data_IF_116166370767
#
_entry.id   IF_116166370767
#
_cell.length_a   1.000
_cell.length_b   1.000
_cell.length_c   1.000
_cell.angle_alpha   90.00
_cell.angle_beta   90.00
_cell.angle_gamma   90.00
#
_symmetry.space_group_name_H-M   'P 1'
#
loop_
_entity.id
_entity.type
_entity.pdbx_description
1 polymer ?
#
# COMPACT_ATOMS: atom_id res chain seq x y z
N UNK A 1 17.20 -21.34 44.72
CA UNK A 1 17.10 -20.02 45.62
C UNK A 1 18.43 -18.92 45.35
N UNK A 2 19.36 -19.37 45.89
CA UNK A 2 20.52 -18.81 45.20
C UNK A 2 20.61 -17.78 44.31
N UNK A 3 20.71 -18.79 43.21
CA UNK A 3 20.57 -18.30 41.62
C UNK A 3 19.70 -17.30 40.97
N UNK A 4 18.48 -17.63 41.73
CA UNK A 4 17.33 -16.75 41.57
C UNK A 4 17.73 -14.87 42.24
N UNK A 5 18.13 -14.74 43.82
CA UNK A 5 18.17 -14.31 44.24
C UNK A 5 19.72 -13.59 43.21
N UNK A 6 20.21 -13.85 42.94
CA UNK A 6 21.79 -13.50 42.29
C UNK A 6 20.70 -12.80 40.79
N UNK A 7 20.03 -13.37 40.23
CA UNK A 7 19.73 -12.86 38.91
C UNK A 7 18.13 -12.24 39.08
N UNK A 8 18.07 -12.13 40.37
CA UNK A 8 17.07 -10.51 40.76
C UNK A 8 17.75 -9.49 40.84
N UNK A 9 19.23 -9.57 41.87
CA UNK A 9 20.03 -8.85 42.13
C UNK A 9 20.46 -8.17 41.05
N UNK A 10 21.08 -8.96 39.83
CA UNK A 10 21.95 -8.30 38.79
C UNK A 10 20.85 -7.90 37.71
N UNK A 11 19.58 -7.81 37.57
CA UNK A 11 18.52 -7.53 36.78
C UNK A 11 19.00 -6.06 37.70
N UNK A 12 18.07 -5.48 38.93
CA UNK A 12 18.15 -4.62 39.13
C UNK A 12 19.33 -3.75 39.46
N UNK A 13 20.54 -4.14 39.62
CA UNK A 13 21.90 -3.56 39.77
C UNK A 13 22.35 -3.10 38.30
N UNK A 14 21.40 -3.96 37.07
CA UNK A 14 21.65 -3.44 35.68
C UNK A 14 20.65 -2.56 35.76
N UNK A 15 19.63 -2.80 36.09
CA UNK A 15 18.90 -1.51 35.55
C UNK A 15 18.60 0.03 36.05
N UNK A 16 19.29 -0.09 37.56
CA UNK A 16 20.06 0.71 38.14
C UNK A 16 21.04 1.47 38.06
N UNK A 17 22.17 0.57 37.31
CA UNK A 17 22.98 1.71 36.69
C UNK A 17 22.91 2.07 35.15
N UNK A 18 21.87 1.42 34.28
CA UNK A 18 21.69 2.01 33.01
C UNK A 18 20.63 3.50 33.52
N UNK A 19 19.76 3.47 34.62
CA UNK A 19 19.01 4.37 35.07
C UNK A 19 20.03 5.62 35.44
N UNK A 20 20.88 5.31 35.87
CA UNK A 20 21.96 6.59 36.57
C UNK A 20 22.73 6.68 35.99
N UNK A 21 23.06 6.25 34.49
CA UNK A 21 23.83 6.42 33.55
C UNK A 21 23.16 7.42 32.81
N UNK A 22 21.32 7.43 32.19
CA UNK A 22 20.71 7.81 31.57
C UNK A 22 20.44 9.29 32.27
N UNK A 23 20.21 9.37 33.56
CA UNK A 23 20.05 10.44 34.58
C UNK A 23 21.07 11.34 34.26
N UNK A 24 22.64 10.80 34.73
CA UNK A 24 23.74 11.86 34.60
C UNK A 24 23.97 12.26 32.67
N UNK A 25 23.69 11.48 32.08
CA UNK A 25 23.42 11.99 30.55
C UNK A 25 22.62 12.86 29.77
N UNK A 26 21.22 13.10 30.99
CA UNK A 26 20.67 14.13 30.66
C UNK A 26 20.71 15.47 31.21
N UNK A 27 21.55 15.14 33.02
CA UNK A 27 22.04 16.31 33.25
C UNK A 27 23.10 17.02 32.20
N UNK A 28 24.10 16.20 31.60
CA UNK A 28 24.97 17.04 30.81
C UNK A 28 24.58 17.73 29.67
N UNK A 29 23.40 17.39 29.20
CA UNK A 29 22.88 18.02 28.26
C UNK A 29 22.16 19.46 29.09
N UNK A 30 21.61 19.05 29.97
CA UNK A 30 20.43 20.17 30.68
C UNK A 30 21.70 21.44 31.27
N UNK A 31 22.85 20.93 31.80
CA UNK A 31 23.97 21.82 31.85
C UNK A 31 25.11 22.69 30.54
N UNK A 32 24.48 22.13 29.56
CA UNK A 32 25.08 22.34 28.35
C UNK A 32 26.57 22.09 27.95
N UNK A 33 27.15 21.01 29.05
CA UNK A 33 28.08 20.62 28.54
C UNK A 33 28.57 19.51 27.64
N UNK A 34 27.22 19.12 26.87
CA UNK A 34 27.08 18.49 25.55
C UNK A 34 26.25 19.36 24.72
N UNK A 35 27.27 19.57 23.73
CA UNK A 35 26.44 20.25 22.42
C UNK A 35 25.15 19.31 21.74
N UNK A 36 24.19 19.84 21.94
CA UNK A 36 23.08 19.23 21.31
C UNK A 36 23.14 18.65 19.29
N UNK A 37 23.52 20.02 19.08
CA UNK A 37 24.08 20.02 17.63
C UNK A 37 25.15 18.64 17.61
N UNK A 38 25.86 18.37 17.95
CA UNK A 38 26.55 17.04 17.60
C UNK A 38 26.25 15.77 18.04
N UNK A 39 25.06 15.61 19.02
CA UNK A 39 24.47 14.37 19.27
C UNK A 39 23.83 13.70 18.45
N UNK A 40 23.14 15.31 17.87
CA UNK A 40 22.00 15.18 16.53
C UNK A 40 23.29 14.70 15.38
N UNK A 41 23.90 14.99 15.31
CA UNK A 41 24.63 14.96 13.65
C UNK A 41 25.28 13.51 13.90
N UNK A 42 25.64 13.32 15.29
CA UNK A 42 25.94 11.76 15.67
C UNK A 42 24.56 10.78 15.27
N UNK A 43 23.71 11.14 15.87
CA UNK A 43 22.39 9.91 15.58
C UNK A 43 22.29 10.28 14.31
N UNK A 44 22.44 11.33 13.41
CA UNK A 44 21.85 11.13 12.41
C UNK A 44 22.81 10.29 11.19
N UNK A 45 24.16 10.80 11.39
CA UNK A 45 25.80 9.68 10.74
C UNK A 45 25.12 8.41 11.16
N UNK A 46 24.88 7.83 12.74
CA UNK A 46 24.77 6.48 13.05
C UNK A 46 23.10 5.81 12.23
N UNK A 47 22.48 6.75 12.48
CA UNK A 47 20.91 6.31 11.62
C UNK A 47 21.14 6.15 9.97
N UNK A 48 21.64 7.19 9.33
CA UNK A 48 22.08 7.04 7.82
C UNK A 48 23.11 5.64 8.09
N UNK A 49 24.06 5.33 9.03
CA UNK A 49 25.08 4.61 8.65
C UNK A 49 24.38 2.89 8.72
N UNK A 50 23.61 2.52 10.18
CA UNK A 50 22.92 1.61 10.49
C UNK A 50 21.38 1.54 8.96
N UNK A 51 20.36 2.39 8.64
CA UNK A 51 19.79 2.28 8.08
C UNK A 51 20.44 1.94 6.25
N UNK A 52 21.39 2.60 5.96
CA UNK A 52 21.29 2.55 4.78
C UNK A 52 21.85 1.22 4.24
N UNK A 53 22.71 0.57 5.68
CA UNK A 53 23.30 -1.01 5.37
C UNK A 53 22.31 -1.79 4.98
N UNK A 54 21.21 -1.51 5.79
CA UNK A 54 19.83 -2.87 5.77
C UNK A 54 18.56 -1.64 5.27
N UNK A 55 18.58 -0.90 4.55
CA UNK A 55 17.79 0.19 3.50
C UNK A 55 18.00 -1.12 2.08
N UNK A 56 17.43 -1.53 1.45
CA UNK A 56 16.91 -1.94 0.32
C UNK A 56 17.48 -0.87 -0.53
N UNK A 57 18.42 -1.11 -1.83
CA UNK A 57 18.75 0.12 -2.43
C UNK A 57 17.29 0.24 -3.14
N UNK A 58 16.92 2.02 -3.07
CA UNK A 58 16.00 2.60 -3.36
C UNK A 58 15.53 1.81 -4.86
N UNK A 59 14.69 1.67 -5.02
CA UNK A 59 14.25 0.68 -6.39
C UNK A 59 14.58 2.03 -7.37
N UNK A 60 15.25 2.00 -8.14
CA UNK A 60 15.16 2.71 -9.22
C UNK A 60 14.23 3.28 -9.60
N UNK A 61 13.95 4.94 -8.79
CA UNK A 61 12.48 5.45 -9.45
C UNK A 61 12.63 6.20 -10.31
N UNK A 62 11.78 5.11 -11.27
CA UNK A 62 11.75 5.04 -12.65
C UNK A 62 10.75 6.82 -13.01
N UNK A 63 10.80 7.61 -12.46
CA UNK A 63 10.59 8.61 -12.43
C UNK A 63 11.02 9.73 -13.95
N UNK A 64 12.82 9.50 -13.25
CA UNK A 64 13.52 9.83 -14.38
C UNK A 64 13.56 9.13 -15.92
N UNK A 65 13.75 7.94 -16.32
CA UNK A 65 13.90 7.06 -16.95
C UNK A 65 12.55 6.65 -17.96
N UNK A 66 11.51 6.69 -17.45
CA UNK A 66 10.25 6.39 -17.83
C UNK A 66 9.59 7.59 -19.12
N UNK A 67 10.03 8.31 -18.69
CA UNK A 67 9.84 9.53 -19.67
C UNK A 67 10.47 9.40 -20.99
N UNK A 68 11.75 9.24 -21.21
CA UNK A 68 12.50 9.52 -22.90
C UNK A 68 12.14 7.62 -22.97
N UNK A 69 11.94 6.81 -22.59
CA UNK A 69 11.26 5.18 -23.12
C UNK A 69 10.26 5.56 -23.40
N UNK A 70 9.03 6.02 -23.00
CA UNK A 70 7.90 6.58 -23.75
C UNK A 70 7.64 7.33 -24.51
N UNK A 71 8.87 8.19 -24.52
CA UNK A 71 8.75 9.32 -26.11
C UNK A 71 9.60 8.45 -26.95
N UNK A 72 10.59 7.71 -27.00
CA UNK A 72 10.80 6.79 -28.19
C UNK A 72 9.56 5.73 -28.85
N UNK A 73 9.02 5.24 -27.70
CA UNK A 73 7.98 4.64 -27.90
C UNK A 73 6.69 4.79 -28.48
N UNK A 74 6.32 6.04 -28.16
CA UNK A 74 5.09 7.11 -29.32
C UNK A 74 5.21 6.71 -30.59
N UNK A 75 7.15 7.17 -30.44
CA UNK A 75 7.39 7.77 -32.55
C UNK A 75 8.25 6.51 -33.05
N UNK A 76 7.73 5.51 -32.46
CA UNK A 76 7.81 3.99 -33.03
C UNK A 76 6.61 3.30 -33.69
N UNK A 77 6.60 2.63 -34.70
CA UNK A 77 5.56 1.67 -34.91
C UNK A 77 4.79 0.42 -33.84
N UNK A 78 5.01 0.95 -32.70
CA UNK A 78 4.40 0.28 -31.28
C UNK A 78 3.26 1.03 -31.06
N UNK A 79 3.37 2.87 -31.75
CA UNK A 79 2.50 3.20 -30.91
C UNK A 79 0.83 2.57 -31.18
N UNK A 80 0.19 2.04 -32.33
CA UNK A 80 -0.87 1.18 -32.08
C UNK A 80 -1.14 0.22 -30.86
N UNK A 81 0.05 -0.26 -30.16
CA UNK A 81 0.40 -1.31 -29.31
C UNK A 81 0.45 -0.53 -28.05
N UNK A 82 0.95 0.43 -28.16
CA UNK A 82 0.40 1.47 -26.78
C UNK A 82 -1.36 2.02 -26.51
N UNK A 83 -1.63 2.09 -27.63
CA UNK A 83 -2.96 2.52 -27.95
C UNK A 83 -3.82 1.47 -27.11
N UNK A 84 -3.89 -0.17 -27.86
CA UNK A 84 -4.56 -0.89 -27.16
C UNK A 84 -4.40 -1.80 -25.66
N UNK A 85 -3.11 -0.95 -25.14
CA UNK A 85 -3.51 -0.62 -23.81
C UNK A 85 -4.43 -0.33 -23.16
N UNK A 86 -4.73 1.18 -23.40
CA UNK A 86 -5.81 2.34 -23.10
C UNK A 86 -6.88 1.46 -22.66
N UNK A 87 -7.50 -0.02 -22.85
CA UNK A 87 -8.34 -0.81 -22.55
C UNK A 87 -7.48 -1.55 -21.46
N UNK A 88 -6.58 -0.66 -20.73
CA UNK A 88 -6.19 -1.50 -19.27
C UNK A 88 -7.04 -0.55 -18.13
N UNK A 89 -6.92 0.78 -18.65
CA UNK A 89 -7.78 1.86 -17.85
C UNK A 89 -9.53 1.78 -17.83
N UNK A 90 -9.91 1.14 -18.89
CA UNK A 90 -11.06 0.80 -18.90
C UNK A 90 -11.39 0.10 -17.95
N UNK A 91 -10.80 -1.33 -18.03
CA UNK A 91 -11.04 -2.39 -17.15
C UNK A 91 -11.07 -1.98 -15.26
N UNK A 92 -10.04 -1.13 -15.31
CA UNK A 92 -10.21 -0.62 -13.97
C UNK A 92 -10.74 0.13 -13.28
N UNK A 93 -11.73 1.10 -14.46
CA UNK A 93 -12.95 1.92 -14.30
C UNK A 93 -14.08 1.37 -14.04
N UNK A 94 -14.41 0.22 -14.84
CA UNK A 94 -14.89 -0.63 -14.77
C UNK A 94 -15.22 -1.06 -12.97
N UNK A 95 -13.89 -1.73 -12.88
CA UNK A 95 -13.74 -2.55 -11.25
C UNK A 95 -14.25 -1.66 -10.29
N UNK A 96 -13.83 0.03 -10.61
CA UNK A 96 -14.65 0.82 -9.32
C UNK A 96 -15.54 0.93 -9.50
N UNK A 97 -16.46 0.98 -10.74
CA UNK A 97 -17.86 1.05 -10.70
C UNK A 97 -18.66 -0.12 -10.16
N UNK A 98 -18.18 -1.42 -10.21
CA UNK A 98 -18.67 -2.64 -9.84
C UNK A 98 -18.61 -2.68 -8.37
N UNK A 99 -17.62 -1.85 -7.74
CA UNK A 99 -17.42 -1.57 -6.68
C UNK A 99 -18.00 -0.77 -5.74
N UNK A 100 -18.52 0.54 -6.98
CA UNK A 100 -19.09 1.76 -6.31
C UNK A 100 -20.99 1.03 -5.85
N UNK A 101 -21.11 0.12 -7.12
CA UNK A 101 -23.01 -0.55 -6.87
C UNK A 101 -22.74 -1.39 -6.15
N UNK A 102 -21.69 -2.16 -5.01
CA UNK A 102 -21.91 -3.03 -4.38
C UNK A 102 -21.70 -2.46 -3.01
N UNK A 103 -20.96 -1.60 -2.90
CA UNK A 103 -21.05 -0.48 -1.42
C UNK A 103 -22.26 -0.24 -1.39
N UNK A 104 -22.91 0.56 -2.48
CA UNK A 104 -24.11 1.12 -2.40
C UNK A 104 -25.17 0.07 -2.21
N UNK A 105 -25.37 -0.59 -2.97
CA UNK A 105 -26.34 -1.92 -2.54
C UNK A 105 -26.03 -2.14 -1.19
N UNK A 106 -25.21 -2.98 -0.65
CA UNK A 106 -25.01 -3.29 0.86
C UNK A 106 -25.09 -2.00 1.49
N UNK A 107 -25.07 -0.94 1.75
CA UNK A 107 -25.26 0.12 2.31
C UNK A 107 -26.85 0.30 2.38
N UNK A 108 -27.66 0.54 1.01
CA UNK A 108 -28.91 0.91 0.96
C UNK A 108 -30.20 -0.41 1.07
N UNK A 109 -29.82 -1.27 0.70
CA UNK A 109 -30.58 -2.62 0.84
C UNK A 109 -30.65 -2.69 2.31
N UNK A 110 -29.65 -2.90 2.96
CA UNK A 110 -29.35 -4.06 4.48
C UNK A 110 -29.65 -2.91 5.12
N UNK A 111 -28.68 -1.81 5.05
CA UNK A 111 -29.14 -0.32 6.41
C UNK A 111 -30.22 0.17 6.60
N UNK A 112 -30.69 0.31 5.40
CA UNK A 112 -31.73 0.72 5.31
C UNK A 112 -33.31 -0.06 5.77
N UNK A 113 -33.49 -1.38 5.50
CA UNK A 113 -34.00 -2.32 5.98
C UNK A 113 -34.37 -2.81 7.31
N UNK A 114 -32.89 -2.58 7.66
CA UNK A 114 -32.71 -2.93 9.65
C UNK A 114 -32.96 -1.53 9.87
N UNK A 115 -32.58 -0.75 9.11
CA UNK A 115 -32.89 1.02 10.50
C UNK A 115 -34.24 1.47 10.48
N UNK A 116 -35.24 1.02 9.30
CA UNK A 116 -36.99 1.33 8.98
C UNK A 116 -37.80 0.34 9.98
N UNK A 117 -36.73 -0.95 10.49
CA UNK A 117 -37.58 -2.10 11.33
C UNK A 117 -37.16 -1.69 13.17
N UNK A 118 -36.19 -0.98 13.15
CA UNK A 118 -35.60 -0.58 14.39
C UNK A 118 -36.02 0.85 14.90
N UNK A 119 -36.23 1.43 13.54
CA UNK A 119 -37.39 2.49 13.68
C UNK A 119 -38.48 2.66 14.24
N UNK A 120 -39.14 1.60 13.07
CA UNK A 120 -40.55 1.26 13.19
C UNK A 120 -41.20 0.42 14.84
N UNK A 121 -39.91 0.03 15.43
CA UNK A 121 -40.26 -0.94 17.00
C UNK A 121 -40.04 0.54 17.88
N UNK A 122 -38.95 1.61 17.63
CA UNK A 122 -38.74 1.91 18.79
C UNK A 122 -39.64 2.77 19.40
N UNK A 123 -40.00 2.80 21.22
CA UNK A 123 -40.67 3.24 21.70
C UNK A 123 -42.04 1.98 21.73
N UNK A 124 -41.83 0.87 21.16
CA UNK A 124 -42.60 -0.26 21.52
C UNK A 124 -41.58 -1.08 21.95
N UNK A 125 -40.89 -1.72 21.57
CA UNK A 125 -40.17 -2.32 22.42
C UNK A 125 -38.14 -2.21 22.04
N UNK A 126 -37.79 -1.17 21.16
CA UNK A 126 -36.45 -0.73 21.05
C UNK A 126 -36.63 0.53 21.54
N UNK A 127 -35.55 0.79 22.54
CA UNK A 127 -34.97 2.02 22.73
C UNK A 127 -34.04 2.75 21.88
N UNK A 128 -34.04 4.00 22.39
CA UNK A 128 -33.01 4.83 21.28
C UNK A 128 -31.42 4.31 21.86
N UNK A 129 -31.26 3.82 22.83
CA UNK A 129 -29.70 3.03 22.58
C UNK A 129 -29.77 1.85 22.40
N UNK A 130 -30.90 1.13 21.58
CA UNK A 130 -30.35 0.36 20.81
C UNK A 130 -30.55 0.46 19.12
N UNK A 131 -31.23 1.89 18.84
CA UNK A 131 -31.17 2.54 17.55
C UNK A 131 -29.54 2.97 17.74
N UNK A 132 -28.95 3.55 18.42
CA UNK A 132 -27.54 3.99 18.36
C UNK A 132 -26.53 2.57 18.50
N UNK A 133 -26.94 2.01 18.60
CA UNK A 133 -26.15 0.77 18.65
C UNK A 133 -25.86 -0.11 17.39
N UNK A 134 -27.14 0.18 16.79
CA UNK A 134 -27.04 -0.58 15.25
C UNK A 134 -26.63 0.39 14.70
N UNK A 135 -26.64 1.99 14.57
CA UNK A 135 -26.19 2.84 13.92
C UNK A 135 -24.74 2.53 13.66
N UNK A 136 -24.02 2.79 15.04
CA UNK A 136 -23.15 1.95 15.77
C UNK A 136 -22.29 0.92 14.91
N UNK A 137 -23.12 -0.42 14.76
CA UNK A 137 -22.23 -1.10 13.95
C UNK A 137 -22.68 -1.15 12.76
N UNK A 138 -23.47 -0.17 11.73
CA UNK A 138 -23.71 -0.07 10.18
C UNK A 138 -22.43 1.05 9.93
N UNK A 139 -22.16 1.49 10.84
CA UNK A 139 -20.66 2.38 10.65
C UNK A 139 -19.34 1.68 10.46
N UNK A 140 -19.30 0.86 11.83
CA UNK A 140 -18.15 -0.17 11.81
C UNK A 140 -17.74 -1.09 10.49
N UNK A 141 -19.34 -1.70 10.14
CA UNK A 141 -19.33 -2.66 8.84
C UNK A 141 -18.75 -1.49 7.85
N UNK A 142 -19.69 -0.60 7.58
CA UNK A 142 -19.56 0.40 6.50
C UNK A 142 -17.62 0.82 5.92
N UNK A 143 -17.35 1.26 7.52
CA UNK A 143 -15.85 1.32 7.51
C UNK A 143 -14.72 0.28 7.36
N UNK A 144 -15.23 -1.11 7.66
CA UNK A 144 -14.67 -2.09 7.11
C UNK A 144 -14.60 -2.85 6.02
N UNK A 145 -16.01 -2.40 5.36
CA UNK A 145 -15.47 -2.59 3.93
C UNK A 145 -15.24 -1.83 2.97
N UNK A 146 -15.24 -0.44 3.31
CA UNK A 146 -14.51 0.56 2.68
C UNK A 146 -12.90 0.48 2.55
N UNK A 147 -12.29 -0.17 3.90
CA UNK A 147 -11.08 -0.11 3.86
C UNK A 147 -10.65 -0.97 2.85
N UNK A 148 -11.44 -2.66 3.55
CA UNK A 148 -11.24 -3.68 2.60
C UNK A 148 -11.18 -3.46 0.82
N UNK A 149 -12.26 -2.91 0.22
CA UNK A 149 -12.02 -2.09 -1.27
C UNK A 149 -11.05 -1.51 -1.24
N UNK A 150 -10.53 -0.12 -0.50
CA UNK A 150 -9.26 0.50 -0.54
C UNK A 150 -7.78 -0.37 -0.92
N UNK A 151 -7.60 -0.85 0.08
CA UNK A 151 -6.51 -2.08 0.04
C UNK A 151 -6.67 -2.56 -1.34
N UNK A 152 -7.34 -3.48 -1.49
CA UNK A 152 -7.94 -4.21 -2.41
C UNK A 152 -7.83 -3.22 -4.10
N UNK A 153 -8.33 -2.50 -4.04
CA UNK A 153 -7.75 -1.11 -5.27
C UNK A 153 -6.91 -0.52 -5.34
N UNK A 154 -5.78 -0.80 -3.94
CA UNK A 154 -4.61 0.18 -4.08
C UNK A 154 -3.71 -1.58 -4.92
N UNK A 155 -3.74 -2.67 -4.36
CA UNK A 155 -2.78 -3.80 -4.47
C UNK A 155 -2.99 -3.64 -5.82
N UNK A 156 -4.45 -3.67 -6.74
CA UNK A 156 -4.98 -4.22 -8.07
C UNK A 156 -4.12 -3.02 -9.01
N UNK A 157 -4.58 -1.76 -8.93
CA UNK A 157 -3.37 -0.50 -9.21
C UNK A 157 -2.41 -0.70 -9.30
N UNK A 158 -1.76 -0.99 -8.55
CA UNK A 158 -0.02 -1.24 -7.70
C UNK A 158 -0.16 -2.05 -8.89
N UNK A 159 -0.10 -3.60 -8.92
CA UNK A 159 0.28 -4.92 -9.61
C UNK A 159 0.27 -4.31 -11.16
N UNK A 160 -1.06 -3.67 -11.75
CA UNK A 160 -1.20 -3.18 -12.95
C UNK A 160 -0.39 -2.37 -13.55
N UNK A 161 -0.20 -1.36 -12.64
CA UNK A 161 1.13 0.08 -12.90
C UNK A 161 2.34 -0.90 -13.07
N UNK A 162 2.91 -1.95 -12.01
CA UNK A 162 4.37 -2.80 -12.41
C UNK A 162 4.24 -3.43 -13.58
N UNK A 163 3.08 -4.32 -13.81
CA UNK A 163 3.17 -4.99 -15.33
C UNK A 163 3.21 -4.08 -16.09
N UNK A 164 2.35 -3.13 -16.39
CA UNK A 164 2.19 -1.91 -17.40
C UNK A 164 3.64 -1.51 -17.60
N UNK A 165 4.56 -1.34 -16.66
CA UNK A 165 6.25 -1.10 -16.74
C UNK A 165 7.08 -1.96 -16.76
N UNK A 166 6.82 -2.97 -16.62
CA UNK A 166 7.49 -4.06 -16.96
C UNK A 166 7.66 -4.79 -18.73
N UNK A 167 6.34 -4.09 -18.89
CA UNK A 167 5.83 -4.77 -20.22
C UNK A 167 6.80 -3.82 -21.38
N UNK A 168 6.31 -2.31 -21.03
CA UNK A 168 6.58 -1.69 -21.47
C UNK A 168 8.53 -1.36 -22.01
N UNK A 169 8.99 -1.84 -20.55
CA UNK A 169 10.36 -2.22 -20.72
C UNK A 169 10.75 -3.13 -21.50
N UNK A 170 10.05 -4.37 -21.33
CA UNK A 170 10.45 -5.48 -22.67
C UNK A 170 10.17 -5.41 -23.65
N UNK A 171 9.47 -4.11 -24.20
CA UNK A 171 9.04 -3.99 -26.09
C UNK A 171 9.96 -2.90 -25.73
N UNK A 172 10.44 -2.20 -25.27
CA UNK A 172 11.49 -1.22 -25.71
C UNK A 172 12.96 -2.16 -25.58
N UNK A 173 13.04 -3.07 -25.29
CA UNK A 173 14.28 -3.91 -25.00
C UNK A 173 14.25 -4.40 -26.25
N UNK A 174 12.96 -5.50 -26.55
CA UNK A 174 12.77 -6.10 -27.98
C UNK A 174 13.02 -5.46 -28.95
N UNK A 175 12.65 -3.93 -28.91
CA UNK A 175 12.87 -3.49 -30.54
C UNK A 175 14.13 -2.73 -30.26
N UNK A 176 15.09 -2.83 -29.47
CA UNK A 176 16.21 -2.24 -29.59
C UNK A 176 17.66 -3.30 -30.03
N UNK A 177 16.88 -4.78 -29.54
CA UNK A 177 17.27 -6.43 -30.09
C UNK A 177 16.85 -6.37 -31.40
N UNK A 178 15.88 -6.02 -32.02
CA UNK A 178 15.09 -6.50 -32.98
C UNK A 178 15.28 -5.68 -33.95
N UNK A 179 16.20 -4.92 -34.40
CA UNK A 179 16.63 -3.73 -35.46
C UNK A 179 15.72 -4.47 -37.08
N UNK A 180 14.74 -5.57 -37.20
CA UNK A 180 14.15 -5.87 -38.07
C UNK A 180 12.44 -6.00 -37.47
N UNK A 181 12.05 -5.31 -38.67
CA UNK A 181 10.42 -4.76 -38.82
C UNK A 181 9.61 -6.26 -38.78
N UNK A 182 10.05 -7.56 -39.02
CA UNK A 182 9.31 -8.86 -38.89
C UNK A 182 9.02 -9.16 -37.60
N UNK A 183 9.22 -8.73 -36.37
CA UNK A 183 9.09 -9.52 -35.75
C UNK A 183 8.31 -8.47 -34.21
N UNK A 184 7.85 -7.34 -34.91
CA UNK A 184 6.85 -6.49 -34.56
C UNK A 184 5.25 -6.60 -34.25
N UNK A 185 5.01 -7.64 -35.49
CA UNK A 185 3.99 -8.21 -36.15
C UNK A 185 3.69 -9.30 -35.64
N UNK A 186 4.73 -10.10 -34.86
CA UNK A 186 4.37 -11.27 -33.97
C UNK A 186 3.84 -11.02 -32.74
N UNK A 187 4.44 -9.87 -32.09
CA UNK A 187 4.40 -9.34 -30.72
C UNK A 187 2.83 -8.62 -30.37
N UNK A 188 2.50 -8.02 -31.68
CA UNK A 188 0.84 -7.67 -32.06
C UNK A 188 0.07 -8.90 -31.52
N UNK A 189 0.21 -10.35 -32.38
CA UNK A 189 -0.34 -11.39 -32.42
C UNK A 189 -0.72 -11.91 -30.57
N UNK A 190 0.47 -11.52 -29.75
CA UNK A 190 0.72 -11.89 -28.45
C UNK A 190 -0.21 -10.74 -27.37
N UNK A 191 -0.53 -9.76 -27.77
CA UNK A 191 -1.47 -8.90 -26.94
C UNK A 191 -3.00 -8.90 -26.80
N UNK A 192 -3.16 -9.69 -27.78
CA UNK A 192 -5.01 -10.41 -27.82
C UNK A 192 -4.52 -11.89 -26.46
N UNK A 193 -3.71 -12.05 -26.71
CA UNK A 193 -3.79 -13.10 -25.25
C UNK A 193 -3.46 -12.68 -24.22
N UNK A 194 -2.87 -11.10 -23.78
CA UNK A 194 -2.98 -10.80 -22.80
C UNK A 194 -3.79 -10.25 -22.15
N UNK A 195 -4.55 -9.39 -22.99
CA UNK A 195 -6.15 -9.05 -23.44
C UNK A 195 -7.19 -9.97 -22.84
N UNK A 196 -6.89 -11.57 -23.33
CA UNK A 196 -8.20 -12.73 -22.67
C UNK A 196 -7.31 -12.78 -21.57
N UNK A 197 -6.44 -13.04 -21.21
CA UNK A 197 -5.85 -13.32 -19.76
C UNK A 197 -5.58 -12.28 -18.38
N UNK A 198 -6.48 -11.59 -18.76
CA UNK A 198 -6.94 -10.56 -16.98
C UNK A 198 -7.08 -12.14 -15.91
N UNK A 199 -6.50 -12.33 -15.42
CA UNK A 199 -6.61 -13.79 -14.50
C UNK A 199 -7.89 -13.21 -13.89
N UNK A 200 -9.25 -14.19 -14.43
CA UNK A 200 -10.08 -14.36 -13.04
C UNK A 200 -9.16 -14.98 -11.93
N UNK A 201 -9.27 -13.85 -11.47
CA UNK A 201 -8.66 -13.90 -9.67
C UNK A 201 -10.11 -14.62 -8.91
N UNK A 202 -9.94 -15.72 -8.67
CA UNK A 202 -11.24 -16.14 -8.03
C UNK A 202 -11.15 -15.88 -6.10
N UNK A 203 -12.58 -15.24 -6.36
CA UNK A 203 -12.86 -14.54 -5.18
C UNK A 203 -12.27 -15.54 -3.84
N UNK A 204 -10.80 -15.46 -3.18
CA UNK A 204 -10.76 -15.88 -2.27
C UNK A 204 -11.80 -15.55 -0.75
N UNK A 205 -12.48 -17.38 -0.67
CA UNK A 205 -13.56 -17.74 0.04
C UNK A 205 -13.27 -17.40 1.48
#
# INVERSE_FOLDING_TARGET
>A
ELKSALFNFIERETTLDYDREAEQALQRLTTGDADVNQLTDAWARSYVETTLEHARPEEPSWDEDFADVYHELIHSPASDTLLNLENYFVSISELIGERDMEIKKLQRDRQTTEMDKVMHELGNTLSDRDVNAVASQHFDAQQVLENKWASELKQVTEIQKQEYQEWVVKLHQDLQKSNNSSKIKELQANVDVFGGGAVMLEPIS
#
